data_IF_265104082932
#
_entry.id   IF_265104082932
#
_cell.length_a   1.000
_cell.length_b   1.000
_cell.length_c   1.000
_cell.angle_alpha   90.00
_cell.angle_beta   90.00
_cell.angle_gamma   90.00
#
_symmetry.space_group_name_H-M   'P 1'
#
loop_
_entity.id
_entity.type
_entity.pdbx_description
1 polymer ?
#
# COMPACT_ATOMS: atom_id res chain seq x y z
N UNK A 1 58.21 87.28 76.28
CA UNK A 1 57.21 87.01 77.61
C UNK A 1 56.42 85.57 77.61
N UNK A 2 57.06 84.65 78.83
CA UNK A 2 55.84 83.11 79.08
C UNK A 2 55.63 82.40 78.18
N UNK A 3 56.60 81.28 77.46
CA UNK A 3 56.98 80.06 78.15
C UNK A 3 55.88 78.99 78.00
N UNK A 4 56.97 77.84 77.29
CA UNK A 4 57.15 76.36 77.55
C UNK A 4 56.01 76.09 78.06
N UNK A 5 55.01 74.56 77.67
CA UNK A 5 56.15 73.06 77.07
C UNK A 5 55.05 72.08 77.76
N UNK A 6 55.43 70.72 77.32
CA UNK A 6 55.46 69.60 77.92
C UNK A 6 53.82 68.75 78.22
N UNK A 7 53.91 67.45 77.12
CA UNK A 7 53.67 66.55 77.92
C UNK A 7 52.01 66.75 78.14
N UNK A 8 51.16 65.75 77.83
CA UNK A 8 50.63 63.84 78.32
C UNK A 8 49.00 63.40 77.85
N UNK A 9 49.29 61.90 77.80
CA UNK A 9 48.11 61.15 77.72
C UNK A 9 46.82 61.11 77.15
N UNK A 10 46.31 59.78 76.68
CA UNK A 10 45.76 58.49 76.44
C UNK A 10 44.06 59.32 76.45
N UNK A 11 43.70 58.54 75.35
CA UNK A 11 42.33 57.60 75.49
C UNK A 11 41.62 57.33 74.48
N UNK A 12 41.66 56.01 74.19
CA UNK A 12 40.43 55.46 72.96
C UNK A 12 39.63 56.29 72.29
N UNK A 13 38.87 55.30 70.90
CA UNK A 13 38.09 54.43 71.09
C UNK A 13 37.70 54.32 69.14
N UNK A 14 37.50 53.13 69.29
CA UNK A 14 36.57 52.34 67.87
C UNK A 14 36.58 52.98 66.43
N UNK A 15 37.51 51.76 65.96
CA UNK A 15 37.06 51.79 64.27
C UNK A 15 36.62 50.38 64.21
N UNK A 16 35.42 50.03 63.77
CA UNK A 16 34.79 48.44 63.39
C UNK A 16 35.31 48.15 62.13
N UNK A 17 35.85 46.90 62.74
CA UNK A 17 35.88 46.07 61.47
C UNK A 17 34.59 44.93 61.02
N UNK A 18 34.19 44.86 59.63
CA UNK A 18 33.55 44.05 59.65
C UNK A 18 33.88 42.26 58.84
N UNK A 19 33.99 41.38 59.61
CA UNK A 19 33.97 40.36 59.11
C UNK A 19 33.35 39.80 58.30
N UNK A 20 33.53 39.63 56.79
CA UNK A 20 32.61 38.53 55.97
C UNK A 20 33.47 37.63 55.84
N UNK A 21 32.76 36.52 56.29
CA UNK A 21 32.56 34.96 56.15
C UNK A 21 32.67 34.77 54.73
N UNK A 22 33.57 33.72 54.09
CA UNK A 22 34.08 33.19 52.79
C UNK A 22 33.19 31.88 53.04
N UNK A 23 31.99 31.61 52.65
CA UNK A 23 31.41 30.33 52.78
C UNK A 23 31.94 30.00 51.04
N UNK A 24 33.03 28.90 50.78
CA UNK A 24 32.79 28.35 49.94
C UNK A 24 31.84 27.53 49.05
N UNK A 25 30.73 27.95 48.60
CA UNK A 25 30.00 27.21 47.44
C UNK A 25 30.45 26.43 46.41
N UNK A 26 30.70 25.36 46.65
CA UNK A 26 31.19 23.88 45.04
C UNK A 26 30.44 24.04 43.98
N UNK A 27 30.21 25.38 43.31
CA UNK A 27 29.18 25.02 42.43
C UNK A 27 29.43 23.95 41.31
N UNK A 28 29.47 22.20 41.28
CA UNK A 28 29.39 21.54 40.81
C UNK A 28 28.92 22.31 39.20
N UNK A 29 29.80 22.63 38.63
CA UNK A 29 28.78 22.55 36.45
C UNK A 29 28.54 21.20 36.55
N UNK A 30 26.76 21.49 36.57
CA UNK A 30 26.15 20.52 36.01
C UNK A 30 26.46 20.75 34.23
N UNK A 31 27.77 20.14 33.73
CA UNK A 31 27.82 20.29 32.23
C UNK A 31 26.44 19.56 31.72
N UNK A 32 25.43 19.54 30.75
CA UNK A 32 24.35 19.77 30.41
C UNK A 32 24.70 17.91 29.97
N UNK A 33 24.45 17.20 30.75
CA UNK A 33 24.19 15.73 30.70
C UNK A 33 23.58 15.08 29.26
N UNK A 34 24.15 15.06 28.35
CA UNK A 34 23.66 13.94 26.99
C UNK A 34 22.59 13.52 27.72
N UNK A 35 21.02 14.02 27.16
CA UNK A 35 20.08 13.40 27.43
C UNK A 35 20.13 11.39 26.87
N UNK A 36 20.30 11.35 28.25
CA UNK A 36 19.93 9.50 28.13
C UNK A 36 19.14 9.03 27.14
N UNK A 37 19.34 7.88 26.60
CA UNK A 37 19.17 6.98 25.45
C UNK A 37 17.56 6.03 26.09
N UNK A 38 16.77 5.79 25.72
CA UNK A 38 15.87 4.64 25.80
C UNK A 38 16.42 3.57 25.87
N UNK A 39 16.97 3.60 24.64
CA UNK A 39 17.80 1.84 24.77
C UNK A 39 19.03 2.17 23.84
N UNK A 40 19.62 1.16 24.24
CA UNK A 40 20.92 1.10 23.61
C UNK A 40 21.07 -0.53 23.15
N UNK A 41 21.65 -0.90 21.78
CA UNK A 41 21.40 -1.97 21.40
C UNK A 41 23.11 -1.74 21.13
N UNK A 42 23.47 -3.06 21.51
CA UNK A 42 25.14 -3.16 21.53
C UNK A 42 25.36 -4.72 21.02
N UNK A 43 26.75 -5.28 21.04
CA UNK A 43 27.29 -6.26 20.53
C UNK A 43 26.58 -6.72 19.20
N UNK A 44 26.28 -6.15 18.40
CA UNK A 44 26.09 -6.35 16.93
C UNK A 44 26.87 -5.73 15.72
N UNK A 45 26.72 -6.14 14.84
CA UNK A 45 26.74 -5.66 13.56
C UNK A 45 26.53 -4.66 12.77
N UNK A 46 26.04 -3.49 13.07
CA UNK A 46 25.32 -2.57 12.75
C UNK A 46 25.48 -1.93 11.27
N UNK A 47 25.05 -2.32 9.96
CA UNK A 47 25.69 -1.45 8.82
C UNK A 47 24.34 -0.22 9.03
N UNK A 48 25.39 0.61 8.64
CA UNK A 48 24.44 2.16 8.74
C UNK A 48 23.75 2.64 7.40
N UNK A 49 24.16 2.07 6.45
CA UNK A 49 24.21 2.62 4.76
C UNK A 49 24.24 3.89 4.70
N UNK A 50 25.16 4.81 5.39
CA UNK A 50 25.39 5.89 5.14
C UNK A 50 26.61 5.78 3.67
N UNK A 51 27.15 6.91 3.50
CA UNK A 51 27.62 7.41 1.93
C UNK A 51 28.99 6.41 2.19
N UNK A 52 29.69 5.85 3.24
CA UNK A 52 30.12 5.36 3.55
C UNK A 52 30.65 4.12 3.34
N UNK A 53 29.06 3.36 3.81
CA UNK A 53 29.02 2.22 3.77
C UNK A 53 28.98 1.83 5.42
N UNK A 54 29.05 2.36 6.10
CA UNK A 54 30.03 2.27 7.37
C UNK A 54 29.36 1.18 8.20
N UNK A 55 30.17 0.51 9.28
CA UNK A 55 29.67 -0.56 10.10
C UNK A 55 30.06 0.29 11.59
N UNK A 56 29.04 -0.52 12.40
CA UNK A 56 29.18 -0.12 14.18
C UNK A 56 28.91 -1.16 14.86
N UNK A 57 29.62 -1.05 16.22
CA UNK A 57 29.12 -2.44 17.29
C UNK A 57 27.79 -1.91 18.24
N UNK A 58 27.60 -0.63 18.57
CA UNK A 58 26.17 -0.51 19.10
C UNK A 58 25.77 1.34 18.37
N UNK A 59 24.25 1.20 18.68
CA UNK A 59 23.28 2.38 18.35
C UNK A 59 22.51 2.48 19.53
N UNK A 60 22.12 3.83 20.05
CA UNK A 60 21.72 4.61 21.24
C UNK A 60 20.26 4.81 20.49
N UNK A 61 19.20 4.97 20.88
CA UNK A 61 17.83 5.41 20.42
C UNK A 61 17.14 6.22 22.10
N UNK A 62 16.75 7.38 21.42
CA UNK A 62 15.95 8.21 22.38
C UNK A 62 14.99 8.71 21.21
N UNK A 63 13.52 8.71 22.35
CA UNK A 63 11.62 9.21 21.75
C UNK A 63 12.01 8.61 20.11
N UNK A 64 12.54 7.58 19.58
CA UNK A 64 12.21 6.61 18.46
C UNK A 64 13.10 7.52 17.53
N UNK A 65 14.42 7.87 17.29
CA UNK A 65 15.42 8.67 16.98
C UNK A 65 16.57 8.34 16.93
N UNK A 66 17.28 7.21 16.59
CA UNK A 66 18.86 7.32 16.59
C UNK A 66 19.93 8.53 17.17
N UNK A 67 20.37 8.34 18.50
CA UNK A 67 21.22 9.67 18.71
C UNK A 67 22.28 9.51 18.63
N UNK A 68 23.00 7.83 18.26
CA UNK A 68 23.98 7.33 18.22
C UNK A 68 24.39 5.95 17.76
N UNK A 69 25.52 6.18 16.62
CA UNK A 69 25.60 4.84 16.05
C UNK A 69 27.32 5.07 16.19
N UNK A 70 27.81 3.90 16.62
CA UNK A 70 29.61 3.60 16.78
C UNK A 70 29.62 2.47 17.32
N UNK A 71 30.89 2.76 18.50
CA UNK A 71 31.34 2.13 19.32
C UNK A 71 30.25 1.49 20.61
N UNK A 72 30.48 0.19 21.05
CA UNK A 72 30.04 0.13 22.58
C UNK A 72 30.23 0.88 23.61
N UNK A 73 31.68 1.29 23.97
CA UNK A 73 31.77 2.58 24.83
C UNK A 73 31.43 3.71 24.83
N UNK A 74 30.59 4.26 23.24
CA UNK A 74 29.79 5.17 23.11
C UNK A 74 28.43 5.38 23.10
N UNK A 75 27.97 4.25 22.65
CA UNK A 75 26.64 4.01 23.34
C UNK A 75 26.62 4.28 24.83
N UNK A 76 26.95 3.26 25.46
CA UNK A 76 27.10 3.31 26.75
C UNK A 76 27.17 4.50 27.74
N UNK A 77 28.14 5.44 27.17
CA UNK A 77 28.23 7.27 27.81
C UNK A 77 26.88 7.50 27.93
N UNK A 78 25.68 7.14 27.39
CA UNK A 78 24.25 7.80 26.99
C UNK A 78 23.13 6.84 27.80
N UNK A 79 23.62 5.83 28.69
CA UNK A 79 22.93 5.35 29.10
C UNK A 79 22.63 6.02 30.86
N UNK A 80 21.49 5.82 30.89
CA UNK A 80 20.80 6.72 32.73
C UNK A 80 19.97 5.19 33.39
N UNK A 81 19.63 5.91 34.23
CA UNK A 81 19.20 4.85 34.78
C UNK A 81 17.74 3.90 34.51
N UNK A 82 16.95 4.63 32.95
CA UNK A 82 16.20 4.05 32.95
C UNK A 82 15.83 3.19 30.84
N UNK A 83 17.68 3.15 30.87
CA UNK A 83 18.50 2.65 29.79
C UNK A 83 17.65 1.75 29.54
N UNK A 84 17.32 0.74 28.64
CA UNK A 84 17.09 -0.35 28.39
C UNK A 84 18.20 -0.84 27.29
N UNK A 85 18.79 -1.71 28.23
CA UNK A 85 19.96 -2.38 27.69
C UNK A 85 20.02 -3.72 26.52
N UNK A 86 20.34 -3.81 25.48
CA UNK A 86 20.09 -5.30 24.85
C UNK A 86 21.22 -5.20 24.16
N UNK A 87 21.88 -6.65 24.20
CA UNK A 87 23.01 -7.27 22.98
C UNK A 87 22.89 -8.49 22.40
N UNK A 88 23.02 -7.77 21.09
CA UNK A 88 22.48 -9.18 20.28
C UNK A 88 23.42 -10.24 19.64
N UNK A 89 25.02 -10.07 20.48
CA UNK A 89 24.97 -11.48 20.15
C UNK A 89 26.31 -11.54 18.88
N UNK A 90 26.61 -10.59 18.44
CA UNK A 90 27.36 -10.49 17.11
C UNK A 90 26.33 -10.79 15.83
N UNK A 91 25.20 -10.54 16.40
CA UNK A 91 23.79 -10.29 14.90
C UNK A 91 23.99 -9.34 13.91
N UNK A 92 23.68 -9.03 12.87
CA UNK A 92 23.79 -7.66 11.74
C UNK A 92 22.32 -7.31 12.16
N UNK A 93 22.25 -6.26 12.18
CA UNK A 93 21.47 -5.37 12.36
C UNK A 93 21.91 -3.98 10.96
N UNK A 94 20.11 -3.90 10.40
CA UNK A 94 20.05 -3.19 9.04
C UNK A 94 19.28 -2.18 9.21
N UNK A 95 19.16 -1.41 8.83
CA UNK A 95 18.13 -0.23 8.18
C UNK A 95 16.43 -0.95 7.74
N UNK A 96 16.23 -1.15 8.63
CA UNK A 96 14.20 -1.40 8.27
C UNK A 96 14.28 -1.24 6.49
N UNK A 97 13.14 -2.37 5.85
CA UNK A 97 13.19 -1.92 4.40
C UNK A 97 12.35 -0.70 4.35
N UNK A 98 12.73 -0.23 2.83
CA UNK A 98 11.07 0.35 2.69
C UNK A 98 11.27 0.05 0.84
N UNK A 99 9.81 -0.09 0.89
CA UNK A 99 9.27 -0.18 -0.50
C UNK A 99 8.42 0.34 -1.31
N UNK A 100 9.08 1.35 -2.32
CA UNK A 100 9.06 2.61 -2.68
C UNK A 100 7.46 2.39 -3.54
N UNK A 101 7.07 1.00 -3.94
CA UNK A 101 6.11 1.11 -4.41
C UNK A 101 4.73 -0.31 -4.68
N UNK A 102 3.95 -0.18 -3.04
CA UNK A 102 3.59 -1.59 -3.43
C UNK A 102 1.71 -0.91 -3.44
N UNK A 103 0.83 -2.13 -3.45
CA UNK A 103 -0.34 -2.02 -3.55
C UNK A 103 -1.00 -2.26 -2.11
N UNK A 104 -0.70 -2.33 -0.52
CA UNK A 104 -0.30 -2.74 0.52
C UNK A 104 -1.88 -3.75 1.10
N UNK A 105 -2.60 -2.82 1.17
CA UNK A 105 -3.76 -3.63 1.60
C UNK A 105 -4.07 -5.03 0.41
N UNK A 106 -3.69 -4.98 -0.75
CA UNK A 106 -3.71 -6.37 -1.79
C UNK A 106 -3.15 -7.48 -1.04
N UNK A 107 -2.00 -7.06 -0.58
CA UNK A 107 -1.44 -8.59 -0.19
C UNK A 107 -1.78 -9.11 0.92
N UNK A 108 -3.10 -8.86 1.21
CA UNK A 108 -3.60 -9.97 2.25
C UNK A 108 -4.31 -11.22 1.80
N UNK A 109 -4.17 -12.28 2.41
CA UNK A 109 -4.86 -13.45 1.71
C UNK A 109 -5.97 -13.35 2.84
N UNK A 110 -7.10 -13.10 1.85
CA UNK A 110 -8.45 -12.96 1.96
C UNK A 110 -8.87 -14.29 1.77
N UNK A 111 -10.06 -14.07 2.15
CA UNK A 111 -11.20 -15.34 2.13
C UNK A 111 -12.34 -15.35 1.30
N UNK A 112 -11.96 -15.89 0.07
CA UNK A 112 -12.49 -15.34 -1.61
C UNK A 112 -12.60 -16.34 -2.07
N UNK A 113 -13.09 -16.63 -3.14
CA UNK A 113 -13.52 -17.74 -4.22
C UNK A 113 -11.86 -17.65 -4.98
N UNK A 114 -10.83 -18.00 -4.55
CA UNK A 114 -9.21 -18.43 -5.64
C UNK A 114 -9.00 -19.93 -6.69
N UNK A 115 -8.84 -19.46 -7.50
CA UNK A 115 -8.04 -20.86 -8.29
C UNK A 115 -6.06 -20.30 -8.28
N UNK A 116 -5.95 -19.62 -7.58
CA UNK A 116 -4.40 -19.60 -7.42
C UNK A 116 -3.55 -19.65 -8.55
N UNK A 117 -4.07 -19.36 -9.69
CA UNK A 117 -3.88 -19.44 -11.02
C UNK A 117 -3.41 -21.03 -11.58
N UNK A 118 -4.00 -21.71 -11.33
CA UNK A 118 -4.00 -23.25 -11.26
C UNK A 118 -4.75 -23.15 -12.47
N UNK A 119 -3.90 -23.98 -13.62
CA UNK A 119 -5.09 -24.36 -15.05
C UNK A 119 -6.09 -25.51 -14.50
N UNK A 120 -7.28 -25.11 -15.30
CA UNK A 120 -8.14 -25.80 -14.68
C UNK A 120 -8.99 -26.22 -15.73
N UNK A 121 -9.43 -27.21 -16.34
CA UNK A 121 -10.56 -27.71 -17.73
C UNK A 121 -12.30 -27.33 -16.65
N UNK A 122 -12.73 -26.75 -18.09
CA UNK A 122 -14.23 -25.82 -18.33
C UNK A 122 -14.98 -26.85 -16.99
N UNK A 123 -14.93 -28.09 -17.31
CA UNK A 123 -16.05 -29.34 -16.88
C UNK A 123 -15.67 -28.98 -14.99
N UNK A 124 -14.31 -28.73 -15.10
CA UNK A 124 -13.72 -29.37 -13.63
C UNK A 124 -13.71 -27.44 -12.95
N UNK A 125 -13.90 -26.58 -13.64
CA UNK A 125 -13.86 -25.15 -13.08
C UNK A 125 -15.30 -24.99 -13.26
N UNK A 126 -16.81 -25.36 -13.95
CA UNK A 126 -17.59 -25.55 -13.53
C UNK A 126 -18.05 -25.68 -12.23
N UNK A 127 -17.16 -27.20 -11.46
CA UNK A 127 -17.81 -27.95 -10.44
C UNK A 127 -16.93 -27.55 -9.37
N UNK A 128 -16.24 -26.32 -9.59
CA UNK A 128 -14.95 -25.58 -8.52
C UNK A 128 -16.02 -24.36 -8.19
N UNK A 129 -16.29 -23.34 -9.23
CA UNK A 129 -16.90 -22.67 -8.70
C UNK A 129 -18.69 -22.82 -8.41
N UNK A 130 -19.24 -23.84 -8.91
CA UNK A 130 -20.54 -24.01 -7.91
C UNK A 130 -20.36 -24.25 -6.68
N UNK A 131 -18.71 -25.18 -6.27
CA UNK A 131 -19.04 -24.96 -5.05
C UNK A 131 -18.69 -23.45 -4.05
N UNK A 132 -17.66 -22.66 -4.53
CA UNK A 132 -17.75 -22.02 -3.99
C UNK A 132 -18.97 -21.15 -3.84
N UNK A 133 -19.90 -20.86 -4.82
CA UNK A 133 -21.17 -20.26 -5.06
C UNK A 133 -22.60 -20.73 -3.69
N UNK A 134 -21.95 -22.44 -3.36
CA UNK A 134 -22.99 -23.11 -2.07
C UNK A 134 -21.72 -22.50 -0.79
N UNK A 135 -20.62 -22.69 -1.11
CA UNK A 135 -19.44 -22.35 0.18
C UNK A 135 -19.62 -20.84 0.89
N UNK A 136 -20.18 -19.94 -0.31
CA UNK A 136 -19.86 -18.46 0.04
C UNK A 136 -21.60 -17.88 0.16
N UNK A 137 -22.20 -18.68 0.11
CA UNK A 137 -23.45 -18.51 -0.05
C UNK A 137 -24.27 -17.33 -0.58
N UNK A 138 -23.26 -17.18 -1.80
CA UNK A 138 -23.78 -15.79 -2.73
C UNK A 138 -25.14 -15.61 -3.29
N UNK A 139 -25.85 -14.90 -2.74
CA UNK A 139 -27.33 -14.31 -3.42
C UNK A 139 -27.88 -14.42 -4.63
N UNK A 140 -29.05 -14.68 -4.83
CA UNK A 140 -29.08 -14.72 -6.15
C UNK A 140 -29.50 -13.17 -6.19
N UNK A 141 -28.93 -13.12 -8.18
CA UNK A 141 -28.06 -11.92 -8.74
C UNK A 141 -27.38 -10.72 -8.08
N UNK A 142 -26.53 -11.47 -6.80
CA UNK A 142 -25.75 -11.15 -6.49
C UNK A 142 -24.25 -12.02 -7.24
N UNK A 143 -23.13 -11.43 -7.43
CA UNK A 143 -22.10 -11.44 -7.98
C UNK A 143 -21.19 -12.38 -7.12
N UNK A 144 -20.41 -13.49 -7.85
CA UNK A 144 -19.19 -14.13 -7.04
C UNK A 144 -18.38 -13.86 -8.27
N UNK A 145 -17.08 -13.34 -7.45
CA UNK A 145 -15.81 -12.92 -8.34
C UNK A 145 -15.24 -14.11 -7.59
N UNK A 146 -14.24 -14.79 -9.26
CA UNK A 146 -13.49 -16.20 -8.59
C UNK A 146 -11.92 -15.37 -9.06
N UNK A 147 -10.89 -15.23 -8.32
CA UNK A 147 -9.76 -14.71 -8.14
C UNK A 147 -9.05 -15.87 -9.49
N UNK A 148 -7.79 -15.09 -9.32
CA UNK A 148 -6.96 -15.52 -10.22
C UNK A 148 -6.63 -17.01 -11.22
N UNK A 149 -8.02 -16.27 -12.14
CA UNK A 149 -8.43 -17.41 -13.33
C UNK A 149 -6.78 -17.79 -14.10
N UNK A 150 -6.55 -18.60 -14.23
CA UNK A 150 -5.32 -19.00 -15.55
C UNK A 150 -6.19 -18.99 -17.12
N UNK A 151 -6.21 -17.56 -17.55
CA UNK A 151 -6.50 -17.47 -18.27
C UNK A 151 -5.73 -18.44 -20.02
N UNK A 152 -4.59 -18.26 -19.91
CA UNK A 152 -3.37 -18.71 -20.70
C UNK A 152 -3.41 -20.22 -21.05
N UNK A 153 -4.13 -21.32 -19.81
CA UNK A 153 -3.98 -22.08 -19.74
C UNK A 153 -4.94 -22.61 -18.85
N UNK A 154 -5.08 -24.32 -19.43
CA UNK A 154 -5.87 -25.22 -18.62
C UNK A 154 -7.73 -25.37 -19.10
N UNK A 155 -8.30 -23.92 -19.92
CA UNK A 155 -9.74 -23.98 -20.39
C UNK A 155 -9.99 -24.85 -21.47
N UNK A 156 -9.28 -25.82 -21.34
CA UNK A 156 -9.66 -26.98 -22.65
C UNK A 156 -11.42 -27.53 -22.53
N UNK A 157 -11.88 -27.26 -23.23
CA UNK A 157 -13.59 -27.25 -23.64
C UNK A 157 -13.93 -29.05 -23.20
N UNK A 158 -15.51 -29.22 -23.13
CA UNK A 158 -15.68 -30.85 -23.34
C UNK A 158 -17.26 -30.52 -24.07
N UNK A 159 -17.82 -31.46 -24.48
CA UNK A 159 -19.23 -31.71 -24.82
C UNK A 159 -19.97 -30.76 -24.06
N UNK A 160 -20.22 -31.10 -22.89
CA UNK A 160 -21.06 -30.36 -21.86
C UNK A 160 -20.66 -28.97 -21.85
N UNK A 161 -19.58 -28.37 -21.74
CA UNK A 161 -18.80 -27.21 -21.24
C UNK A 161 -18.00 -26.75 -22.52
N UNK A 162 -18.81 -26.31 -23.98
CA UNK A 162 -18.04 -25.91 -25.09
C UNK A 162 -17.39 -25.01 -25.30
N UNK A 163 -17.91 -23.73 -23.81
CA UNK A 163 -17.89 -22.21 -23.84
C UNK A 163 -17.64 -22.16 -22.64
N UNK A 164 -16.71 -21.03 -21.91
CA UNK A 164 -16.71 -20.76 -20.55
C UNK A 164 -18.04 -20.07 -20.33
N UNK A 165 -18.87 -19.35 -21.09
CA UNK A 165 -20.01 -18.89 -20.71
C UNK A 165 -20.94 -20.45 -20.11
N UNK A 166 -21.06 -20.97 -21.32
CA UNK A 166 -21.68 -22.81 -20.60
C UNK A 166 -21.06 -23.41 -19.46
N UNK A 167 -19.53 -22.94 -19.43
CA UNK A 167 -19.05 -23.53 -17.72
C UNK A 167 -19.64 -22.98 -16.94
N UNK A 168 -19.57 -21.40 -16.70
CA UNK A 168 -20.10 -20.47 -16.07
C UNK A 168 -21.80 -20.98 -15.11
N UNK A 169 -22.57 -21.04 -16.70
CA UNK A 169 -23.96 -21.45 -16.40
C UNK A 169 -23.99 -22.43 -16.02
N UNK A 170 -24.02 -23.68 -16.31
CA UNK A 170 -23.54 -24.93 -15.74
C UNK A 170 -23.32 -24.72 -14.06
N UNK A 171 -22.29 -24.00 -13.57
CA UNK A 171 -22.28 -23.49 -11.98
C UNK A 171 -23.16 -22.80 -11.62
N UNK A 172 -23.74 -22.23 -12.57
CA UNK A 172 -25.31 -21.24 -11.84
C UNK A 172 -25.76 -20.58 -12.90
N UNK A 173 -27.60 -20.25 -12.61
CA UNK A 173 -27.62 -19.48 -13.99
C UNK A 173 -28.63 -18.71 -12.81
N UNK A 174 -28.77 -18.41 -11.72
CA UNK A 174 -29.13 -17.92 -10.64
C UNK A 174 -28.12 -16.34 -9.95
N UNK A 175 -26.60 -16.75 -9.79
CA UNK A 175 -25.57 -15.67 -9.31
C UNK A 175 -24.41 -15.41 -10.29
N UNK A 176 -24.77 -14.27 -10.62
CA UNK A 176 -23.59 -13.21 -11.86
C UNK A 176 -22.54 -13.68 -11.18
N UNK A 177 -21.54 -14.83 -12.45
CA UNK A 177 -20.56 -15.42 -12.39
C UNK A 177 -19.21 -14.26 -12.95
N UNK A 178 -18.15 -13.82 -12.11
CA UNK A 178 -17.01 -13.42 -13.12
C UNK A 178 -15.85 -14.32 -12.77
N UNK A 179 -15.09 -14.68 -13.54
CA UNK A 179 -13.59 -14.71 -13.24
C UNK A 179 -12.93 -13.64 -13.40
N UNK A 180 -11.77 -13.17 -12.81
CA UNK A 180 -10.93 -12.34 -12.94
C UNK A 180 -9.73 -13.16 -12.93
N UNK A 181 -8.93 -13.32 -14.31
CA UNK A 181 -7.54 -13.24 -14.46
C UNK A 181 -6.65 -12.81 -14.05
N UNK A 182 -5.59 -13.83 -13.79
CA UNK A 182 -4.71 -13.71 -12.63
C UNK A 182 -3.32 -12.35 -13.23
N UNK A 183 -4.05 -11.89 -14.80
CA UNK A 183 -2.42 -10.86 -14.90
C UNK A 183 -3.80 -9.19 -15.15
N UNK A 184 -5.06 -9.63 -14.46
CA UNK A 184 -5.99 -8.23 -14.74
C UNK A 184 -6.85 -7.89 -15.98
N UNK A 185 -6.74 -8.41 -17.06
CA UNK A 185 -6.94 -7.78 -18.17
C UNK A 185 -7.80 -8.74 -18.83
N UNK A 186 -7.62 -10.41 -18.33
CA UNK A 186 -8.71 -11.27 -18.62
C UNK A 186 -10.12 -10.99 -17.93
N UNK A 187 -11.04 -11.50 -18.15
CA UNK A 187 -12.69 -11.87 -17.51
C UNK A 187 -13.29 -12.98 -18.76
N UNK A 188 -13.92 -13.66 -17.82
CA UNK A 188 -14.98 -14.48 -17.95
C UNK A 188 -16.30 -14.19 -17.23
N UNK A 189 -17.33 -14.26 -17.85
CA UNK A 189 -18.92 -13.97 -16.94
C UNK A 189 -19.84 -15.09 -17.91
N UNK A 190 -20.45 -15.44 -17.02
CA UNK A 190 -21.69 -16.36 -17.35
C UNK A 190 -23.04 -15.58 -17.94
N UNK A 191 -23.98 -16.28 -18.57
CA UNK A 191 -25.28 -15.11 -18.93
C UNK A 191 -25.92 -14.60 -18.29
N UNK A 192 -26.21 -14.72 -17.36
CA UNK A 192 -26.72 -13.63 -16.14
C UNK A 192 -25.57 -12.67 -15.76
N UNK A 193 -24.17 -12.64 -15.80
CA UNK A 193 -23.73 -11.10 -15.96
C UNK A 193 -23.69 -10.15 -17.47
N UNK A 194 -23.37 -11.43 -18.28
CA UNK A 194 -23.90 -10.45 -19.96
C UNK A 194 -24.75 -9.90 -19.62
N UNK A 195 -26.29 -10.61 -19.64
CA UNK A 195 -26.75 -9.92 -19.73
C UNK A 195 -26.95 -8.28 -18.79
N UNK A 196 -26.27 -7.90 -17.92
CA UNK A 196 -26.15 -6.62 -16.72
C UNK A 196 -25.65 -5.76 -18.16
N UNK A 197 -24.61 -6.06 -19.15
CA UNK A 197 -23.76 -5.04 -20.04
C UNK A 197 -24.97 -3.74 -20.74
N UNK A 198 -24.08 -2.62 -20.35
CA UNK A 198 -24.81 -1.44 -20.39
C UNK A 198 -24.31 -0.58 -21.60
N UNK A 199 -24.87 0.34 -22.09
CA UNK A 199 -24.94 0.97 -23.37
C UNK A 199 -24.30 2.72 -22.94
N UNK A 200 -23.35 3.70 -23.60
CA UNK A 200 -23.19 4.91 -23.68
C UNK A 200 -23.91 5.56 -22.26
N UNK A 201 -25.60 5.25 -22.60
CA UNK A 201 -26.58 5.96 -22.04
C UNK A 201 -27.36 5.16 -20.63
N UNK A 202 -25.92 4.36 -20.05
CA UNK A 202 -26.37 3.86 -18.88
C UNK A 202 -27.49 3.05 -18.61
N UNK A 203 -28.32 2.54 -20.14
CA UNK A 203 -29.05 1.34 -19.93
C UNK A 203 -28.81 -0.27 -20.31
N UNK A 204 -29.29 -0.92 -19.68
CA UNK A 204 -28.68 -2.49 -20.04
C UNK A 204 -29.44 -2.67 -21.14
N UNK A 205 -29.06 -3.43 -22.30
CA UNK A 205 -29.08 -3.96 -23.37
C UNK A 205 -27.96 -5.11 -22.88
N UNK A 206 -27.46 -5.77 -22.47
CA UNK A 206 -26.68 -7.04 -22.53
C UNK A 206 -25.96 -7.12 -23.68
N UNK A 207 -24.99 -8.39 -23.37
CA UNK A 207 -23.58 -8.33 -24.12
C UNK A 207 -24.62 -9.52 -25.37
N UNK A 208 -24.58 -9.35 -26.19
CA UNK A 208 -24.95 -10.38 -27.43
C UNK A 208 -24.24 -10.04 -28.82
N UNK A 209 -24.54 -11.00 -30.13
CA UNK A 209 -24.37 -11.08 -31.44
C UNK A 209 -24.58 -9.45 -31.75
N UNK A 210 -26.04 -9.37 -31.86
CA UNK A 210 -26.60 -7.78 -32.31
C UNK A 210 -25.63 -7.03 -31.42
N UNK A 211 -25.63 -6.87 -29.97
CA UNK A 211 -25.57 -5.56 -29.58
C UNK A 211 -23.54 -5.39 -29.89
N UNK A 212 -23.19 -6.51 -30.07
CA UNK A 212 -21.49 -6.22 -30.22
C UNK A 212 -21.58 -5.93 -31.60
N UNK A 213 -22.70 -5.67 -32.48
CA UNK A 213 -23.10 -5.42 -34.11
C UNK A 213 -23.37 -3.92 -34.04
N UNK A 214 -23.32 -3.72 -32.92
CA UNK A 214 -24.15 -1.77 -32.93
C UNK A 214 -23.57 -1.48 -31.58
N UNK A 215 -24.02 -0.90 -30.41
CA UNK A 215 -23.91 -0.39 -29.38
C UNK A 215 -22.48 -1.20 -28.59
N UNK A 216 -21.82 -1.94 -28.92
CA UNK A 216 -20.68 -2.16 -28.70
C UNK A 216 -19.91 -2.84 -29.89
N UNK A 217 -19.69 -2.42 -30.67
CA UNK A 217 -18.94 -2.37 -31.98
C UNK A 217 -17.65 -2.06 -31.80
N UNK A 218 -17.25 -1.09 -30.55
CA UNK A 218 -15.92 -1.09 -30.57
C UNK A 218 -15.42 -1.27 -29.41
N UNK A 219 -15.66 -2.42 -29.09
CA UNK A 219 -15.29 -3.46 -27.90
C UNK A 219 -15.60 -4.97 -28.23
N UNK A 220 -15.93 -5.33 -29.56
CA UNK A 220 -16.15 -6.75 -30.36
C UNK A 220 -14.67 -7.24 -30.39
N UNK A 221 -13.65 -6.40 -30.68
CA UNK A 221 -12.07 -7.07 -31.23
C UNK A 221 -11.91 -7.83 -29.37
N UNK A 222 -12.21 -7.28 -28.35
CA UNK A 222 -12.22 -7.79 -26.65
C UNK A 222 -13.50 -8.76 -26.08
N UNK A 223 -13.95 -9.21 -27.09
CA UNK A 223 -15.33 -10.33 -26.83
C UNK A 223 -14.77 -11.74 -27.44
N UNK A 224 -14.50 -12.56 -26.96
CA UNK A 224 -14.62 -13.66 -27.38
C UNK A 224 -16.08 -14.48 -28.11
N UNK A 225 -15.90 -14.51 -28.88
CA UNK A 225 -17.67 -15.57 -29.40
C UNK A 225 -17.24 -16.71 -30.15
N UNK A 226 -18.51 -17.49 -30.41
CA UNK A 226 -18.87 -19.14 -30.54
C UNK A 226 -18.39 -19.07 -31.92
N UNK A 227 -19.47 -20.01 -32.80
CA UNK A 227 -19.20 -20.52 -33.69
C UNK A 227 -20.43 -19.48 -34.44
N UNK A 228 -21.47 -19.30 -33.95
CA UNK A 228 -22.48 -18.50 -33.91
C UNK A 228 -22.43 -17.31 -33.98
N UNK A 229 -21.35 -16.48 -33.77
CA UNK A 229 -21.07 -15.13 -32.84
C UNK A 229 -21.44 -14.51 -31.79
N UNK A 230 -21.95 -15.51 -30.75
CA UNK A 230 -22.82 -14.84 -29.92
C UNK A 230 -21.37 -15.19 -28.38
N UNK A 231 -21.75 -13.86 -27.43
CA UNK A 231 -20.57 -13.90 -26.77
C UNK A 231 -20.10 -15.52 -25.75
N UNK A 232 -18.98 -15.50 -26.23
CA UNK A 232 -18.45 -17.42 -25.54
C UNK A 232 -18.46 -17.10 -24.12
N UNK A 233 -18.46 -15.76 -23.49
CA UNK A 233 -18.10 -16.03 -21.94
C UNK A 233 -16.64 -14.84 -21.74
N UNK A 234 -15.71 -15.08 -22.83
CA UNK A 234 -14.77 -14.32 -22.68
C UNK A 234 -14.86 -13.09 -22.81
N UNK A 235 -14.87 -11.75 -21.85
CA UNK A 235 -15.06 -10.48 -22.26
C UNK A 235 -13.42 -9.91 -21.18
N UNK A 236 -12.66 -9.11 -22.15
CA UNK A 236 -11.56 -8.89 -21.81
C UNK A 236 -11.12 -7.24 -21.99
N UNK A 237 -10.53 -6.58 -21.38
CA UNK A 237 -10.34 -4.93 -20.96
C UNK A 237 -11.28 -4.71 -20.88
N UNK A 238 -10.94 -3.13 -21.59
CA UNK A 238 -12.39 -2.05 -21.43
C UNK A 238 -13.70 -2.99 -21.57
N UNK A 239 -14.12 -4.05 -22.54
CA UNK A 239 -15.10 -4.30 -22.61
C UNK A 239 -15.67 -5.05 -21.64
N UNK A 240 -14.98 -5.38 -20.45
CA UNK A 240 -15.23 -5.60 -19.19
C UNK A 240 -16.22 -5.15 -18.36
N UNK A 241 -16.00 -3.32 -18.04
CA UNK A 241 -16.63 -2.18 -17.80
C UNK A 241 -17.41 -1.97 -18.03
N UNK A 242 -18.08 -2.85 -19.42
CA UNK A 242 -19.43 -3.05 -20.14
C UNK A 242 -20.39 -3.31 -18.97
N UNK A 243 -19.81 -4.55 -18.35
CA UNK A 243 -20.60 -5.24 -17.17
C UNK A 243 -20.54 -4.77 -15.75
N UNK A 244 -19.87 -3.37 -15.34
CA UNK A 244 -19.64 -2.77 -14.39
C UNK A 244 -18.90 -4.32 -13.46
N UNK A 245 -17.96 -5.19 -13.85
CA UNK A 245 -17.74 -6.22 -13.37
C UNK A 245 -16.64 -5.15 -11.31
N UNK A 246 -16.20 -6.48 -11.16
CA UNK A 246 -15.71 -5.91 -9.61
C UNK A 246 -14.05 -6.30 -10.56
N UNK A 247 -13.12 -4.82 -10.29
CA UNK A 247 -12.10 -5.03 -11.04
C UNK A 247 -10.75 -5.83 -9.11
N UNK A 248 -9.60 -6.39 -10.62
CA UNK A 248 -8.85 -7.07 -9.26
C UNK A 248 -8.02 -5.64 -8.77
N UNK A 249 -7.73 -4.73 -9.04
CA UNK A 249 -7.88 -3.68 -8.61
C UNK A 249 -8.93 -2.93 -6.75
N UNK A 250 -9.99 -3.50 -7.13
CA UNK A 250 -11.34 -2.99 -6.29
C UNK A 250 -10.62 -4.08 -5.23
N UNK A 251 -9.92 -3.94 -4.04
CA UNK A 251 -9.62 -4.08 -2.78
C UNK A 251 -10.91 -4.51 -2.11
N UNK A 252 -11.10 -5.45 -1.51
CA UNK A 252 -12.57 -5.59 -0.55
C UNK A 252 -12.19 -4.97 0.74
N UNK A 253 -12.29 -3.57 0.76
CA UNK A 253 -12.27 -2.95 1.69
C UNK A 253 -12.90 -3.59 2.80
N UNK A 254 -13.60 -4.00 3.56
CA UNK A 254 -14.76 -4.31 4.14
C UNK A 254 -13.93 -5.39 4.20
N UNK A 255 -13.57 -6.06 3.82
CA UNK A 255 -12.64 -7.51 4.57
C UNK A 255 -11.21 -7.56 4.95
N UNK A 256 -10.51 -6.41 4.31
CA UNK A 256 -9.54 -5.56 4.72
C UNK A 256 -9.73 -4.80 6.54
N UNK A 257 -10.82 -4.63 6.11
CA UNK A 257 -10.88 -3.35 6.98
C UNK A 257 -11.67 -4.47 8.59
N UNK A 258 -11.65 -5.40 8.35
CA UNK A 258 -11.92 -6.65 9.59
C UNK A 258 -10.73 -6.63 10.46
N UNK A 259 -9.61 -6.57 9.88
CA UNK A 259 -8.52 -6.89 10.53
C UNK A 259 -7.15 -6.64 9.60
N UNK A 260 -7.30 -4.92 9.83
CA UNK A 260 -6.55 -4.52 8.72
C UNK A 260 -5.22 -4.50 9.56
N UNK A 261 -4.84 -4.74 10.52
CA UNK A 261 -3.26 -4.68 11.57
C UNK A 261 -2.63 -5.60 10.67
N UNK A 262 -3.68 -7.04 9.75
CA UNK A 262 -2.67 -7.86 9.32
C UNK A 262 -1.79 -7.22 7.99
N UNK A 263 -2.11 -6.09 7.67
CA UNK A 263 -1.32 -5.21 6.55
C UNK A 263 0.07 -5.09 7.42
N UNK A 264 -0.26 -4.26 8.41
CA UNK A 264 1.27 -4.05 8.70
C UNK A 264 1.92 -5.42 9.28
N UNK A 265 1.45 -6.21 9.89
CA UNK A 265 2.27 -7.26 10.38
C UNK A 265 3.05 -8.17 8.95
N UNK A 266 2.28 -8.61 8.26
CA UNK A 266 2.77 -8.65 6.61
C UNK A 266 4.13 -8.24 6.43
N UNK A 267 4.10 -6.86 6.50
CA UNK A 267 5.32 -5.95 5.63
C UNK A 267 6.41 -6.06 7.19
N UNK A 268 6.05 -5.99 8.19
CA UNK A 268 6.61 -5.84 8.91
C UNK A 268 7.44 -7.67 9.47
N UNK A 269 6.60 -8.58 9.06
CA UNK A 269 7.60 -9.80 9.11
C UNK A 269 8.55 -9.78 7.97
N UNK A 270 8.45 -9.23 6.61
CA UNK A 270 9.34 -9.09 5.34
C UNK A 270 10.49 -8.37 6.20
N UNK A 271 10.37 -7.41 7.44
CA UNK A 271 11.19 -6.69 7.43
C UNK A 271 11.32 -5.28 6.56
N UNK A 272 9.94 -4.96 6.25
CA UNK A 272 9.68 -3.55 5.67
C UNK A 272 9.14 -2.96 6.74
N UNK A 273 9.60 -1.04 6.89
CA UNK A 273 9.33 -0.66 8.28
C UNK A 273 8.78 0.58 7.92
N UNK A 274 8.63 1.04 6.58
CA UNK A 274 8.65 2.15 5.60
C UNK A 274 7.70 1.43 4.01
N UNK A 275 6.57 2.63 3.14
CA UNK A 275 5.99 1.98 2.24
C UNK A 275 5.38 2.76 1.15
N UNK A 276 5.33 3.30 0.10
CA UNK A 276 4.55 4.06 -0.42
C UNK A 276 2.80 3.20 -1.00
N UNK A 277 1.91 3.51 -0.30
CA UNK A 277 0.98 2.65 -1.26
C UNK A 277 0.97 3.94 -2.47
N UNK A 278 1.32 2.64 -3.55
CA UNK A 278 1.05 2.87 -5.11
C UNK A 278 0.08 3.67 -5.49
N UNK A 279 -1.62 3.64 -5.07
CA UNK A 279 -2.46 4.10 -5.70
C UNK A 279 -3.64 4.09 -4.49
N UNK A 280 -3.90 4.70 -3.75
CA UNK A 280 -5.27 5.09 -2.49
C UNK A 280 -6.41 5.78 -2.89
N UNK A 281 -6.98 4.85 -3.00
CA UNK A 281 -8.93 5.42 -3.44
C UNK A 281 -9.51 6.22 -2.39
N UNK A 282 -9.59 7.32 -2.25
CA UNK A 282 -10.69 7.93 -1.29
C UNK A 282 -11.34 7.23 -0.15
N UNK A 283 -11.90 6.29 -0.79
CA UNK A 283 -12.63 4.99 -0.11
C UNK A 283 -11.60 3.76 0.96
N UNK A 284 -10.39 3.96 0.64
CA UNK A 284 -9.56 3.05 1.37
C UNK A 284 -8.55 4.14 2.40
N UNK A 285 -8.87 5.28 2.84
CA UNK A 285 -8.40 6.09 3.42
C UNK A 285 -8.98 5.94 4.72
N UNK A 286 -10.10 5.21 4.87
CA UNK A 286 -10.99 4.57 6.23
C UNK A 286 -9.99 3.44 7.20
N UNK A 287 -9.60 2.72 6.25
CA UNK A 287 -8.64 1.44 6.39
C UNK A 287 -7.37 2.31 7.19
N UNK A 288 -6.55 3.09 6.80
CA UNK A 288 -5.60 3.80 6.96
C UNK A 288 -5.96 4.24 8.25
N UNK A 289 -7.27 5.20 8.55
CA UNK A 289 -7.69 6.08 9.91
C UNK A 289 -7.78 4.87 11.02
N UNK A 290 -8.45 3.88 10.30
CA UNK A 290 -8.67 2.47 11.52
C UNK A 290 -7.09 1.62 12.12
N UNK A 291 -6.30 1.78 11.11
CA UNK A 291 -4.89 1.22 11.13
C UNK A 291 -4.28 2.07 12.53
N UNK A 292 -4.56 3.37 12.10
CA UNK A 292 -3.64 4.20 13.10
C UNK A 292 -4.08 4.12 14.53
N UNK A 293 -5.90 4.54 14.17
CA UNK A 293 -6.61 4.95 15.88
C UNK A 293 -6.46 3.58 16.67
N UNK A 294 -6.65 2.61 15.88
CA UNK A 294 -6.06 1.35 16.91
C UNK A 294 -4.89 1.40 17.09
N UNK A 295 -3.84 2.13 17.05
CA UNK A 295 -2.47 1.97 17.26
C UNK A 295 -1.86 0.70 16.52
N UNK A 296 -2.26 -0.43 15.36
CA UNK A 296 -1.70 -1.14 14.04
C UNK A 296 -1.09 -0.55 13.13
N UNK A 297 -1.15 1.11 12.86
CA UNK A 297 -0.32 1.85 11.94
C UNK A 297 1.34 1.14 12.84
N UNK A 298 2.11 0.45 12.27
CA UNK A 298 3.76 0.15 13.05
C UNK A 298 4.54 -0.07 11.88
N UNK A 299 4.09 0.80 10.70
CA UNK A 299 5.34 1.31 9.64
C UNK A 299 4.88 2.98 9.23
N UNK A 300 5.58 3.19 8.36
CA UNK A 300 5.80 4.58 7.66
C UNK A 300 4.86 4.74 6.49
N UNK A 301 3.83 5.26 6.21
CA UNK A 301 3.20 5.09 4.71
C UNK A 301 3.57 6.42 4.26
N UNK A 302 3.65 6.44 3.05
CA UNK A 302 3.57 7.83 2.26
C UNK A 302 2.06 7.05 0.99
N UNK A 303 0.84 7.84 0.88
CA UNK A 303 -0.45 7.85 -0.07
C UNK A 303 -0.08 8.37 -1.21
N UNK A 304 0.11 7.44 -2.20
CA UNK A 304 0.13 8.55 -3.38
C UNK A 304 -1.88 8.38 -3.42
N UNK A 305 -2.03 9.44 -3.65
CA UNK A 305 -3.64 9.57 -3.95
C UNK A 305 -3.83 9.38 -5.29
N UNK A 306 -5.32 8.80 -5.74
CA UNK A 306 -5.67 8.21 -7.10
C UNK A 306 -7.11 8.68 -7.30
N UNK A 307 -7.16 9.80 -8.02
CA UNK A 307 -8.54 10.26 -8.49
C UNK A 307 -9.11 9.65 -9.89
N UNK A 308 -9.78 9.08 -10.31
CA UNK A 308 -10.27 8.50 -11.63
C UNK A 308 -10.60 9.65 -12.44
N UNK A 309 -9.69 11.10 -13.11
CA UNK A 309 -10.50 11.54 -14.50
C UNK A 309 -11.97 11.08 -14.67
N UNK A 310 -12.00 9.81 -15.33
CA UNK A 310 -13.37 9.06 -15.98
C UNK A 310 -14.42 10.36 -14.82
N UNK A 311 -14.63 9.94 -13.65
CA UNK A 311 -15.50 10.86 -12.78
C UNK A 311 -15.88 12.19 -12.31
N UNK A 312 -14.41 12.80 -12.87
CA UNK A 312 -13.83 14.36 -12.74
C UNK A 312 -14.63 15.07 -14.08
N UNK A 313 -15.33 14.72 -14.75
CA UNK A 313 -16.08 15.35 -16.05
C UNK A 313 -16.76 16.70 -16.01
N UNK A 314 -16.73 17.91 -16.67
CA UNK A 314 -17.56 18.87 -16.58
C UNK A 314 -18.59 18.57 -17.28
N UNK A 315 -19.62 19.43 -17.30
CA UNK A 315 -20.81 19.24 -18.74
C UNK A 315 -20.24 19.79 -20.11
N UNK A 316 -19.05 19.94 -19.95
CA UNK A 316 -18.25 20.12 -21.47
C UNK A 316 -17.39 18.99 -21.74
N UNK A 317 -17.62 18.19 -20.66
CA UNK A 317 -16.81 16.88 -21.11
C UNK A 317 -15.28 16.93 -20.60
N UNK A 318 -14.50 18.21 -20.71
CA UNK A 318 -13.19 18.19 -19.68
C UNK A 318 -13.22 17.76 -18.51
N UNK A 319 -11.97 17.49 -18.33
CA UNK A 319 -11.38 16.96 -16.82
C UNK A 319 -11.96 17.63 -15.87
N UNK A 320 -11.93 17.92 -14.74
CA UNK A 320 -12.20 18.95 -13.89
C UNK A 320 -10.80 18.56 -13.05
N UNK A 321 -9.96 19.15 -13.03
CA UNK A 321 -8.53 18.99 -12.41
C UNK A 321 -8.38 20.02 -11.33
N UNK A 322 -9.56 20.85 -10.84
CA UNK A 322 -9.43 22.01 -10.11
C UNK A 322 -10.31 21.29 -8.81
N UNK A 323 -10.94 20.62 -9.12
CA UNK A 323 -11.82 19.58 -8.19
C UNK A 323 -11.17 18.25 -7.14
N UNK A 324 -10.71 17.87 -8.43
CA UNK A 324 -9.66 16.79 -8.41
C UNK A 324 -8.45 17.15 -6.92
N UNK A 325 -7.48 18.26 -7.64
CA UNK A 325 -6.42 19.25 -6.46
C UNK A 325 -6.99 19.38 -5.40
N UNK A 326 -8.31 20.47 -5.23
CA UNK A 326 -8.90 20.59 -4.14
C UNK A 326 -8.38 19.23 -2.93
N UNK A 327 -9.35 18.04 -3.84
CA UNK A 327 -9.74 16.91 -2.37
C UNK A 327 -8.51 16.41 -2.62
N UNK A 328 -7.17 16.66 -3.10
CA UNK A 328 -6.15 16.06 -2.70
C UNK A 328 -5.13 17.17 -1.70
N UNK A 329 -5.59 18.23 -1.74
CA UNK A 329 -5.27 18.93 -0.85
C UNK A 329 -5.86 19.37 0.49
N UNK A 330 -6.97 18.74 0.58
CA UNK A 330 -7.52 18.24 1.82
C UNK A 330 -7.18 17.02 2.59
N UNK A 331 -7.05 16.02 1.53
CA UNK A 331 -6.59 14.79 2.09
C UNK A 331 -5.17 15.17 2.80
N UNK A 332 -4.29 15.71 1.98
CA UNK A 332 -3.01 16.46 2.63
C UNK A 332 -2.86 16.75 3.76
N UNK A 333 -3.59 18.12 4.10
CA UNK A 333 -4.27 18.48 5.16
C UNK A 333 -4.57 17.41 5.90
N UNK A 334 -5.24 15.99 5.89
CA UNK A 334 -5.73 15.66 6.93
C UNK A 334 -4.64 14.80 7.57
N UNK A 335 -3.64 14.68 7.21
CA UNK A 335 -2.60 13.95 7.24
C UNK A 335 -1.35 14.68 8.23
N UNK A 336 -1.48 15.77 8.18
CA UNK A 336 -0.37 16.97 7.67
C UNK A 336 0.56 16.68 8.90
N UNK A 337 -0.08 16.78 10.19
CA UNK A 337 0.15 16.09 11.70
C UNK A 337 0.51 14.89 11.87
N UNK A 338 0.09 13.61 11.40
CA UNK A 338 0.32 12.36 11.85
C UNK A 338 1.77 12.12 11.44
N UNK A 339 2.16 11.87 12.56
CA UNK A 339 3.84 10.96 12.26
C UNK A 339 4.29 9.58 11.65
N UNK A 340 3.08 8.97 11.10
CA UNK A 340 3.17 7.96 10.49
C UNK A 340 2.57 7.75 8.85
N UNK A 341 1.07 8.02 8.51
CA UNK A 341 0.90 8.51 7.31
C UNK A 341 1.09 9.89 7.00
N UNK A 342 1.08 9.41 5.75
CA UNK A 342 1.45 10.96 4.93
C UNK A 342 0.84 10.78 3.67
N UNK A 343 -0.46 11.82 3.30
CA UNK A 343 -0.41 11.82 1.58
C UNK A 343 0.04 12.58 0.59
N UNK A 344 1.06 12.67 1.12
CA UNK A 344 1.86 13.86 -0.09
C UNK A 344 1.96 13.62 -1.72
N UNK A 345 1.40 12.33 -2.18
CA UNK A 345 1.68 12.29 -3.49
C UNK A 345 0.14 12.11 -4.53
N UNK A 346 0.41 12.43 -5.41
CA UNK A 346 -0.74 11.94 -6.36
C UNK A 346 -0.54 10.58 -7.91
N UNK A 347 -0.87 10.07 -7.94
CA UNK A 347 -0.67 8.72 -8.54
C UNK A 347 -1.34 8.94 -10.61
N UNK A 348 -0.61 9.32 -11.38
CA UNK A 348 -1.21 8.70 -12.45
C UNK A 348 -0.66 8.21 -13.32
N UNK A 349 -1.38 7.33 -14.23
CA UNK A 349 -0.89 6.65 -15.50
C UNK A 349 -1.38 7.51 -16.58
N UNK A 350 0.31 7.37 -16.99
CA UNK A 350 0.58 7.39 -18.52
C UNK A 350 0.33 6.38 -19.65
N UNK A 351 0.58 5.32 -19.70
CA UNK A 351 0.35 4.52 -20.33
C UNK A 351 0.20 2.92 -19.79
N UNK A 352 0.03 1.96 -20.59
CA UNK A 352 -0.14 0.70 -19.86
C UNK A 352 0.87 -0.31 -19.32
N UNK A 353 1.06 -1.59 -19.18
CA UNK A 353 2.29 -2.77 -19.09
C UNK A 353 2.85 -3.35 -20.03
N UNK A 354 3.70 -3.92 -20.23
CA UNK A 354 4.53 -4.69 -21.43
C UNK A 354 3.87 -5.63 -21.81
N UNK A 355 3.21 -6.18 -21.15
CA UNK A 355 2.45 -7.75 -21.18
C UNK A 355 1.42 -7.21 -22.30
N UNK A 356 0.53 -6.26 -21.93
CA UNK A 356 -0.28 -6.14 -23.52
C UNK A 356 0.36 -6.55 -24.77
N UNK A 357 -0.88 -6.88 -25.54
CA UNK A 357 -0.30 -7.70 -26.76
C UNK A 357 -1.62 -7.44 -27.63
N UNK A 358 -1.41 -6.24 -28.39
CA UNK A 358 -2.74 -5.73 -29.22
C UNK A 358 -2.76 -6.90 -30.49
N UNK A 359 -1.77 -8.11 -30.49
CA UNK A 359 -1.67 -8.54 -31.85
C UNK A 359 -2.02 -10.19 -31.42
N UNK A 360 -2.70 -9.97 -30.38
CA UNK A 360 -3.18 -11.19 -29.45
C UNK A 360 -4.87 -11.52 -29.97
N UNK A 361 -5.21 -12.66 -29.89
CA UNK A 361 -6.91 -12.97 -30.69
C UNK A 361 -7.36 -13.26 -29.19
N UNK A 362 -8.53 -12.38 -28.47
CA UNK A 362 -8.69 -11.35 -28.63
C UNK A 362 -7.01 -10.16 -27.76
N UNK A 363 -7.12 -9.05 -28.65
CA UNK A 363 -5.50 -8.44 -27.98
C UNK A 363 -5.91 -8.04 -26.79
N UNK A 364 -4.61 -8.02 -26.26
CA UNK A 364 -5.02 -7.55 -24.53
C UNK A 364 -4.03 -6.37 -24.49
N UNK A 365 -4.62 -5.22 -23.61
CA UNK A 365 -4.35 -3.79 -23.35
C UNK A 365 -4.49 -3.77 -21.85
N UNK A 366 -3.94 -2.66 -21.36
CA UNK A 366 -3.61 -1.55 -21.96
C UNK A 366 -1.93 -1.84 -22.11
N UNK A 367 -1.37 -1.78 -23.62
CA UNK A 367 0.15 -1.68 -24.53
C UNK A 367 1.09 -0.62 -23.54
N UNK A 368 2.46 -1.04 -23.05
CA UNK A 368 2.87 0.41 -22.51
C UNK A 368 3.79 1.11 -24.30
N UNK A 369 3.41 2.41 -24.13
CA UNK A 369 3.80 2.73 -25.17
C UNK A 369 5.51 2.45 -25.99
N UNK A 370 5.57 1.15 -26.19
CA UNK A 370 7.33 1.28 -26.55
C UNK A 370 7.19 1.56 -27.64
N UNK A 371 8.56 2.44 -27.67
CA UNK A 371 8.86 2.90 -28.75
C UNK A 371 9.88 1.94 -29.84
N UNK A 372 10.35 1.11 -28.95
CA UNK A 372 10.63 -0.36 -29.85
C UNK A 372 9.54 -1.82 -29.89
N UNK A 373 9.05 -2.31 -30.57
CA UNK A 373 8.60 -3.70 -30.28
C UNK A 373 9.66 -4.87 -29.28
N UNK A 374 9.18 -4.88 -28.09
CA UNK A 374 10.18 -6.17 -27.82
C UNK A 374 9.96 -7.27 -28.27
N UNK A 375 11.70 -7.58 -28.49
CA UNK A 375 11.78 -8.64 -29.30
C UNK A 375 11.43 -9.68 -28.88
N UNK A 376 10.53 -10.80 -29.06
CA UNK A 376 10.11 -12.24 -28.55
C UNK A 376 11.14 -13.04 -28.91
N UNK A 377 11.77 -13.40 -27.54
CA UNK A 377 13.05 -14.65 -27.69
C UNK A 377 12.71 -15.43 -28.55
N UNK A 378 13.04 -15.57 -29.56
CA UNK A 378 12.30 -17.13 -30.45
C UNK A 378 13.39 -18.46 -29.55
N UNK A 379 12.59 -18.78 -28.91
CA UNK A 379 13.15 -20.06 -28.30
C UNK A 379 13.22 -21.20 -29.26
N UNK A 380 14.01 -21.36 -29.92
CA UNK A 380 14.35 -22.76 -30.84
C UNK A 380 13.75 -23.75 -30.77
N UNK A 381 12.66 -24.33 -31.51
CA UNK A 381 11.85 -25.55 -31.47
C UNK A 381 12.89 -27.01 -31.05
#
# INVERSE_FOLDING_TARGET
MILAGGSDSMRSCLTAFTLSTLLAAVAGAAAGAEPAADLIVSDAKIYTQDAHHSAADALAIRAGKIIFVGSATGAQRLAGPQTRLEKLGGRLVLPGLIDSHIHPLDILDLDVCNLESKPMPLKELAAFVAACVAHYKTPAGQRLSVHQWNYTDGNQPDADHPTLRAALDAASTKVEIQLLGNDGHHGAFNSLALEQARNSAGKVVGLSKQTLATEFRAYRPFVGVDVNGDPNGAVNEDARYLINPNSMLDVDLDLVAQAPERVTQKLNGAGITAFLDAMVLPEALAVYDKLYAGGHMTARVRLAQFYDPSHTRTADGRVDYDSTLAKAIATRAKYANNPLIRADFIKIFADGVLEGNPYAIPPTLPDAASLRPFLQPIFGR
#
